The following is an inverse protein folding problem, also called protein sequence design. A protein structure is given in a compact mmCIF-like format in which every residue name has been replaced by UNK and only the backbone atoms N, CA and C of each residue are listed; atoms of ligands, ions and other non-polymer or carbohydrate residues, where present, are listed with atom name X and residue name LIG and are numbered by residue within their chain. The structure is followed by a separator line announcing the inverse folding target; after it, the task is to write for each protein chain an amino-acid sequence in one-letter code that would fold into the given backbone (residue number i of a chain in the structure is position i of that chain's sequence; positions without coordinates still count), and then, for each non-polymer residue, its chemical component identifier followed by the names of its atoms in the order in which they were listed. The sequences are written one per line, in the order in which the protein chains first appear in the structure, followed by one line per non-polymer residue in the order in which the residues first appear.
data_IF_513391098698
#
_entry.id   IF_513391098698
#
_cell.length_a   1.000
_cell.length_b   1.000
_cell.length_c   1.000
_cell.angle_alpha   90.00
_cell.angle_beta   90.00
_cell.angle_gamma   90.00
#
_symmetry.space_group_name_H-M   'P 1'
#
loop_
_entity.id
_entity.type
_entity.pdbx_description
1 polymer ?
#
# COMPACT_ATOMS: atom_id res chain seq x y z
N UNK A 1 26.83 -9.84 -7.01
CA UNK A 1 25.26 -9.22 -6.99
C UNK A 1 24.66 -9.09 -5.77
N UNK A 2 24.81 -9.33 -4.41
CA UNK A 2 23.86 -9.60 -3.87
C UNK A 2 23.96 -8.24 -2.76
N UNK A 3 24.06 -7.37 -3.32
CA UNK A 3 23.72 -5.92 -2.20
C UNK A 3 22.83 -5.27 -2.28
N UNK A 4 21.95 -5.29 -3.21
CA UNK A 4 20.39 -4.62 -3.52
C UNK A 4 19.31 -4.43 -2.19
N UNK A 5 19.22 -3.29 -2.11
CA UNK A 5 17.60 -3.87 -1.13
C UNK A 5 16.48 -3.67 -2.17
N UNK A 6 15.71 -4.39 -2.83
CA UNK A 6 14.97 -4.93 -3.50
C UNK A 6 13.36 -4.30 -3.36
N UNK A 7 12.63 -3.66 -4.03
CA UNK A 7 11.07 -2.99 -4.32
C UNK A 7 10.43 -4.36 -4.62
N UNK A 8 9.39 -4.95 -4.01
CA UNK A 8 8.47 -5.23 -4.35
C UNK A 8 7.43 -4.56 -5.02
N UNK A 9 6.76 -4.10 -6.21
CA UNK A 9 6.19 -3.14 -6.72
C UNK A 9 4.70 -4.05 -7.10
N UNK A 10 3.66 -3.49 -6.95
CA UNK A 10 2.48 -4.02 -7.74
C UNK A 10 0.99 -2.83 -7.92
N UNK A 11 -0.23 -3.21 -8.57
CA UNK A 11 -0.89 -1.79 -8.33
C UNK A 11 -2.21 -2.81 -8.50
N UNK A 12 -3.40 -1.91 -8.09
CA UNK A 12 -4.96 -2.51 -9.36
C UNK A 12 -5.22 -2.29 -10.35
N UNK A 13 -4.57 -1.22 -11.10
CA UNK A 13 -5.12 -0.83 -11.96
C UNK A 13 -4.16 -1.45 -13.26
N UNK A 14 -3.37 -2.41 -13.16
CA UNK A 14 -2.73 -3.45 -14.33
C UNK A 14 -1.12 -3.31 -14.25
N UNK A 15 -0.48 -4.06 -15.00
CA UNK A 15 1.33 -3.60 -15.00
C UNK A 15 1.51 -2.61 -16.41
N UNK A 16 0.17 -2.57 -17.44
CA UNK A 16 0.51 -1.68 -18.36
C UNK A 16 -0.03 -0.44 -18.09
N UNK A 17 -0.55 -0.30 -16.87
CA UNK A 17 -1.60 1.02 -16.31
C UNK A 17 -0.34 2.18 -16.61
N UNK A 18 -0.54 3.48 -17.31
CA UNK A 18 -0.28 4.53 -17.59
C UNK A 18 0.52 5.16 -16.05
N UNK A 19 0.07 4.65 -14.99
CA UNK A 19 0.20 5.57 -13.44
C UNK A 19 1.44 4.27 -13.24
N UNK A 20 0.99 3.22 -13.07
CA UNK A 20 1.92 2.15 -12.82
C UNK A 20 3.79 2.35 -13.67
N UNK A 21 3.19 2.59 -14.90
CA UNK A 21 4.68 2.54 -15.92
C UNK A 21 5.24 3.76 -15.70
N UNK A 22 4.67 5.14 -15.06
CA UNK A 22 5.10 6.20 -14.88
C UNK A 22 5.81 6.31 -13.44
N UNK A 23 6.24 5.40 -12.39
CA UNK A 23 6.28 4.91 -10.89
C UNK A 23 7.31 4.20 -11.01
N UNK A 24 7.08 3.23 -12.01
CA UNK A 24 8.26 1.98 -12.62
C UNK A 24 9.46 2.82 -12.84
N UNK A 25 9.33 3.36 -13.92
CA UNK A 25 10.09 4.86 -14.91
C UNK A 25 10.84 5.53 -13.61
N UNK A 26 9.67 6.15 -12.61
CA UNK A 26 10.25 6.68 -11.44
C UNK A 26 11.32 6.24 -10.30
N UNK A 27 10.75 5.23 -9.98
CA UNK A 27 12.00 4.33 -9.49
C UNK A 27 13.30 3.76 -9.94
N UNK A 28 13.43 3.64 -10.99
CA UNK A 28 14.39 3.11 -11.64
C UNK A 28 15.27 3.99 -11.93
N UNK A 29 14.76 5.47 -12.65
CA UNK A 29 15.18 6.65 -12.56
C UNK A 29 16.04 6.70 -11.18
N UNK A 30 15.47 6.80 -10.02
CA UNK A 30 15.98 7.25 -8.56
C UNK A 30 17.14 6.29 -8.06
N UNK A 31 17.90 5.24 -9.18
CA UNK A 31 18.21 4.06 -8.45
C UNK A 31 17.96 3.31 -7.92
N UNK A 32 16.14 2.79 -7.98
CA UNK A 32 16.19 1.67 -6.83
C UNK A 32 15.66 0.21 -7.58
N UNK A 33 16.53 -0.52 -7.01
CA UNK A 33 16.15 -1.68 -7.91
C UNK A 33 14.55 -2.57 -7.60
N UNK A 34 14.27 -3.10 -8.62
CA UNK A 34 12.41 -3.54 -8.25
C UNK A 34 12.22 -4.59 -9.33
N UNK A 35 11.24 -5.27 -8.53
CA UNK A 35 10.51 -6.23 -9.32
C UNK A 35 8.95 -6.24 -8.90
N UNK A 36 8.24 -5.92 -10.70
CA UNK A 36 6.81 -5.67 -10.07
C UNK A 36 6.27 -7.25 -10.80
N UNK A 37 5.00 -7.82 -9.59
CA UNK A 37 4.44 -8.83 -10.21
C UNK A 37 2.99 -7.93 -9.93
N UNK A 38 2.56 -7.41 -11.05
CA UNK A 38 1.22 -6.69 -10.79
C UNK A 38 0.31 -7.65 -12.14
N UNK A 39 -1.19 -7.34 -11.21
CA UNK A 39 -2.19 -7.64 -12.25
C UNK A 39 -2.31 -8.26 -13.89
N UNK A 40 -2.29 -8.58 -14.64
CA UNK A 40 -2.58 -8.27 -16.43
C UNK A 40 -3.43 -7.15 -17.21
N UNK A 41 -4.56 -6.99 -16.14
CA UNK A 41 -5.56 -5.95 -16.52
C UNK A 41 -6.20 -5.68 -15.30
N UNK A 42 -6.76 -4.50 -15.42
CA UNK A 42 -7.57 -3.66 -14.48
C UNK A 42 -8.65 -4.79 -13.30
N UNK A 43 -8.09 -4.64 -11.84
CA UNK A 43 -8.86 -4.94 -10.81
C UNK A 43 -9.42 -3.79 -10.01
N UNK A 44 -9.45 -2.78 -10.22
CA UNK A 44 -10.17 -1.81 -9.01
C UNK A 44 -11.71 -2.19 -8.47
N UNK A 45 -11.32 -2.00 -7.09
CA UNK A 45 -12.23 -2.17 -6.19
C UNK A 45 -12.14 -3.39 -5.97
N UNK A 46 -11.38 -4.85 -5.86
CA UNK A 46 -11.43 -6.11 -5.68
C UNK A 46 -11.46 -6.24 -4.42
N UNK A 47 -10.91 -4.99 -3.28
CA UNK A 47 -10.33 -4.96 -2.08
C UNK A 47 -9.41 -6.36 -1.96
N UNK A 48 -9.60 -7.21 -0.81
CA UNK A 48 -8.64 -8.42 -0.67
C UNK A 48 -8.88 -9.80 -1.45
N UNK A 49 -9.71 -9.80 -2.45
CA UNK A 49 -10.43 -10.74 -3.42
C UNK A 49 -8.88 -11.95 -3.64
N UNK A 50 -9.51 -12.99 -3.13
CA UNK A 50 -8.20 -14.11 -3.48
C UNK A 50 -9.11 -15.16 -4.94
N UNK A 51 -8.08 -15.74 -5.65
CA UNK A 51 -8.28 -16.41 -6.72
C UNK A 51 -8.18 -18.15 -6.43
N UNK A 52 -8.87 -18.78 -6.03
CA UNK A 52 -8.97 -19.73 -5.36
C UNK A 52 -9.48 -21.23 -6.21
N UNK A 53 -8.32 -22.35 -6.22
CA UNK A 53 -8.61 -23.64 -6.44
C UNK A 53 -8.28 -23.34 -8.46
N UNK A 54 -7.99 -22.51 -8.71
CA UNK A 54 -7.76 -22.10 -10.45
C UNK A 54 -6.26 -21.82 -10.68
N UNK A 55 -6.08 -22.12 -11.59
CA UNK A 55 -4.51 -21.88 -12.17
C UNK A 55 -4.58 -20.57 -12.61
N UNK A 56 -3.52 -19.45 -12.05
CA UNK A 56 -3.28 -18.49 -12.41
C UNK A 56 -1.95 -18.16 -13.49
N UNK A 57 -1.75 -17.74 -14.37
CA UNK A 57 -0.82 -17.48 -14.93
C UNK A 57 0.22 -16.45 -15.00
N UNK A 58 1.19 -17.00 -14.78
CA UNK A 58 2.64 -15.73 -14.82
C UNK A 58 3.05 -15.33 -16.21
N UNK A 59 2.91 -14.39 -16.54
CA UNK A 59 3.79 -13.68 -18.15
C UNK A 59 4.95 -12.83 -17.77
N UNK A 60 5.97 -13.05 -18.10
CA UNK A 60 7.13 -12.07 -18.20
C UNK A 60 7.19 -11.07 -18.93
N UNK A 61 7.30 -9.54 -18.44
CA UNK A 61 7.17 -8.57 -19.31
C UNK A 61 8.58 -8.07 -20.07
N UNK A 62 9.42 -8.60 -20.17
CA UNK A 62 10.85 -8.26 -20.33
C UNK A 62 10.78 -6.89 -21.46
N UNK A 63 9.73 -7.63 -22.75
CA UNK A 63 10.09 -6.05 -23.60
C UNK A 63 9.43 -5.03 -23.10
N UNK A 64 8.88 -5.02 -21.92
CA UNK A 64 8.27 -3.19 -20.96
C UNK A 64 9.31 -2.94 -20.91
N UNK A 65 10.58 -3.20 -20.33
CA UNK A 65 11.98 -2.58 -20.29
C UNK A 65 12.67 -2.02 -21.04
N UNK A 66 12.42 -2.33 -22.41
CA UNK A 66 12.92 -1.82 -23.74
C UNK A 66 12.10 -0.38 -24.06
N UNK A 67 10.73 -0.64 -24.25
CA UNK A 67 9.56 0.13 -24.54
C UNK A 67 9.21 1.12 -23.78
N UNK A 68 9.93 1.19 -22.12
CA UNK A 68 9.47 2.17 -21.32
C UNK A 68 11.19 2.72 -20.98
N UNK A 69 12.26 2.26 -21.62
CA UNK A 69 13.55 2.66 -21.60
C UNK A 69 14.31 2.80 -20.07
N UNK A 70 13.69 1.61 -19.97
CA UNK A 70 14.55 1.13 -18.40
C UNK A 70 16.19 1.09 -18.49
N UNK A 71 16.45 1.80 -17.14
CA UNK A 71 18.32 0.77 -17.02
C UNK A 71 17.98 -0.21 -16.22
N UNK A 72 18.57 -1.27 -16.98
CA UNK A 72 18.79 -2.69 -16.45
C UNK A 72 19.67 -2.73 -15.03
N UNK A 73 20.91 -1.94 -15.31
CA UNK A 73 21.78 -1.74 -14.87
C UNK A 73 21.12 -1.56 -13.03
N UNK A 74 20.51 -0.39 -12.84
CA UNK A 74 19.94 -0.40 -12.07
C UNK A 74 19.12 -1.77 -11.04
N UNK A 75 18.49 -2.79 -11.94
CA UNK A 75 18.16 -4.11 -11.86
C UNK A 75 16.48 -3.59 -11.60
N UNK A 76 15.97 -4.78 -12.83
CA UNK A 76 14.75 -4.30 -12.79
C UNK A 76 13.68 -5.82 -13.75
N UNK A 77 12.66 -5.68 -13.25
CA UNK A 77 12.16 -7.24 -13.61
C UNK A 77 10.77 -6.97 -12.94
N UNK A 78 10.10 -7.31 -14.83
CA UNK A 78 8.94 -7.35 -14.84
C UNK A 78 7.59 -8.41 -15.26
N UNK A 79 6.81 -8.44 -14.13
CA UNK A 79 5.93 -10.07 -14.46
C UNK A 79 4.40 -9.38 -14.39
N UNK A 80 3.33 -9.99 -15.43
CA UNK A 80 1.84 -9.97 -15.46
C UNK A 80 1.42 -11.07 -14.34
N UNK A 81 0.35 -10.76 -13.90
CA UNK A 81 -0.39 -12.19 -13.38
C UNK A 81 -1.78 -12.12 -13.53
N UNK A 82 -2.26 -12.98 -14.22
CA UNK A 82 -3.68 -13.00 -14.59
C UNK A 82 -4.75 -13.28 -13.16
N UNK A 83 -4.32 -12.67 -12.16
CA UNK A 83 -4.76 -12.72 -10.62
C UNK A 83 -5.25 -11.48 -10.41
N UNK A 84 -5.49 -11.33 -8.77
CA UNK A 84 -5.82 -9.99 -8.21
C UNK A 84 -4.90 -9.18 -7.35
N UNK A 85 -4.67 -8.09 -7.27
CA UNK A 85 -3.61 -7.52 -6.14
C UNK A 85 -2.81 -8.84 -5.07
N UNK A 86 -3.96 -9.22 -4.38
CA UNK A 86 -3.77 -10.08 -3.55
C UNK A 86 -2.88 -11.24 -3.96
N UNK A 87 -3.64 -11.66 -5.09
CA UNK A 87 -2.56 -13.39 -5.54
C UNK A 87 -1.11 -12.52 -6.38
N UNK A 88 -1.03 -11.56 -6.80
CA UNK A 88 0.01 -11.11 -7.05
C UNK A 88 1.32 -10.94 -6.05
N UNK A 89 0.74 -10.49 -4.63
CA UNK A 89 1.69 -10.90 -3.26
C UNK A 89 1.83 -12.19 -3.08
N UNK A 90 1.00 -13.02 -2.97
CA UNK A 90 0.60 -14.63 -2.42
C UNK A 90 1.82 -14.92 -3.91
N UNK A 91 1.14 -14.95 -4.73
CA UNK A 91 2.34 -15.70 -5.78
C UNK A 91 3.93 -15.09 -5.58
N UNK A 92 4.39 -14.05 -5.26
CA UNK A 92 5.21 -12.98 -5.51
C UNK A 92 6.29 -13.72 -3.87
N UNK A 93 5.09 -13.42 -3.22
CA UNK A 93 6.25 -14.08 -1.37
C UNK A 93 6.06 -15.25 -1.52
N UNK A 94 5.19 -15.82 -1.65
CA UNK A 94 4.96 -17.86 -1.26
C UNK A 94 5.78 -18.73 -2.20
N UNK A 95 7.13 -17.66 -2.97
CA UNK A 95 8.00 -18.47 -3.78
C UNK A 95 7.90 -18.24 -5.44
N UNK A 96 6.94 -17.92 -5.76
CA UNK A 96 6.99 -17.72 -7.07
C UNK A 96 8.13 -16.80 -7.46
N UNK A 97 7.97 -15.58 -6.79
CA UNK A 97 9.20 -14.63 -6.88
C UNK A 97 10.96 -15.61 -6.78
N UNK A 98 10.90 -16.47 -5.65
CA UNK A 98 11.99 -17.52 -6.00
C UNK A 98 12.26 -18.24 -7.08
N UNK A 99 11.07 -18.39 -7.41
CA UNK A 99 11.38 -19.80 -8.99
C UNK A 99 11.63 -19.06 -9.82
N UNK A 100 11.14 -17.87 -10.51
CA UNK A 100 11.16 -16.91 -11.67
C UNK A 100 12.86 -16.10 -11.11
N UNK A 101 13.21 -15.70 -10.28
CA UNK A 101 14.34 -14.83 -9.71
C UNK A 101 14.89 -14.97 -8.36
N UNK A 102 15.92 -16.11 -8.51
CA UNK A 102 16.21 -17.06 -7.23
C UNK A 102 16.95 -16.38 -6.35
N UNK A 103 17.99 -15.30 -7.27
CA UNK A 103 18.73 -14.12 -6.47
C UNK A 103 18.13 -12.75 -6.17
N UNK A 104 16.66 -13.09 -5.87
CA UNK A 104 16.05 -11.49 -5.70
C UNK A 104 15.46 -11.61 -4.29
N UNK A 105 15.26 -10.86 -3.67
CA UNK A 105 14.95 -10.92 -2.35
C UNK A 105 14.24 -9.47 -1.87
N UNK A 106 13.04 -9.42 -1.91
CA UNK A 106 12.22 -7.72 -1.71
C UNK A 106 12.61 -7.48 -0.10
N UNK A 107 12.58 -6.30 0.00
CA UNK A 107 12.74 -5.96 1.44
C UNK A 107 12.01 -5.20 1.97
N UNK A 108 10.96 -4.21 1.16
CA UNK A 108 9.65 -3.18 1.20
C UNK A 108 8.83 -3.95 -0.23
N UNK A 109 7.47 -3.91 -0.16
CA UNK A 109 6.38 -3.89 -0.88
C UNK A 109 6.07 -2.09 -1.36
N UNK A 110 5.80 -1.92 -2.52
CA UNK A 110 5.07 -0.63 -2.54
C UNK A 110 3.83 -1.15 -3.77
N UNK A 111 2.87 -0.95 -3.21
CA UNK A 111 1.44 -1.40 -4.06
C UNK A 111 0.98 0.73 -4.47
N UNK A 112 0.90 0.48 -5.87
CA UNK A 112 0.42 1.64 -6.03
C UNK A 112 1.43 2.26 -7.77
N UNK A 113 1.02 3.40 -7.92
CA UNK A 113 0.55 4.90 -7.36
C UNK A 113 -1.45 4.37 -8.11
N UNK A 114 -1.99 4.28 -7.50
CA UNK A 114 -3.58 4.11 -7.65
C UNK A 114 -4.10 4.99 -7.90
N UNK A 115 -4.88 5.40 -9.22
CA UNK A 115 -5.85 6.88 -9.75
C UNK A 115 -6.87 7.17 -8.38
N UNK A 116 -6.94 7.88 -7.89
CA UNK A 116 -7.85 7.76 -6.93
C UNK A 116 -8.09 7.64 -5.17
N UNK A 117 -8.54 8.08 -4.39
CA UNK A 117 -8.26 8.09 -3.32
C UNK A 117 -8.64 7.01 -2.55
N UNK A 118 -7.34 6.47 -1.30
CA UNK A 118 -7.75 5.47 -0.46
C UNK A 118 -7.80 6.23 0.97
N UNK A 119 -9.00 6.84 1.49
CA UNK A 119 -9.20 7.30 2.24
C UNK A 119 -10.05 6.80 2.85
N UNK A 120 -10.04 7.38 4.81
CA UNK A 120 -10.96 6.64 5.47
C UNK A 120 -11.53 5.47 5.42
N UNK A 121 -13.17 4.83 4.91
CA UNK A 121 -13.57 4.09 4.51
C UNK A 121 -13.43 3.39 3.52
N UNK A 122 -13.30 4.31 2.23
CA UNK A 122 -12.25 3.77 0.70
C UNK A 122 -11.33 2.67 0.83
N UNK A 123 -10.59 2.74 2.00
CA UNK A 123 -9.19 1.75 2.33
C UNK A 123 -9.91 0.20 2.19
N UNK A 124 -10.90 -0.18 2.85
CA UNK A 124 -11.37 -1.29 2.66
C UNK A 124 -11.66 -1.94 1.17
N UNK A 125 -11.67 -0.87 0.45
CA UNK A 125 -12.81 -1.78 -0.94
C UNK A 125 -11.09 -1.44 -1.64
N UNK A 126 -10.13 -0.92 -1.46
CA UNK A 126 -9.04 -0.48 -2.52
C UNK A 126 -8.33 -2.06 -2.76
N UNK A 127 -8.09 -1.90 -3.87
CA UNK A 127 -7.43 -3.44 -4.13
C UNK A 127 -5.50 -3.55 -3.92
N UNK A 128 -5.55 -1.80 -3.91
CA UNK A 128 -4.08 -1.14 -3.86
C UNK A 128 -3.82 -1.30 -2.38
N UNK A 129 -4.43 -1.06 -1.56
CA UNK A 129 -4.29 -1.07 -0.12
C UNK A 129 -4.48 -3.01 0.52
N UNK A 130 -5.27 -3.77 -0.40
CA UNK A 130 -5.36 -4.99 -0.37
C UNK A 130 -3.75 -5.74 -0.53
N UNK A 131 -2.88 -5.46 -1.74
CA UNK A 131 -1.62 -5.93 -1.38
C UNK A 131 -0.85 -5.33 -0.54
N UNK A 132 -0.93 -4.02 -0.32
CA UNK A 132 0.05 -3.99 1.20
C UNK A 132 -0.46 -4.55 1.90
N UNK A 133 -1.65 -4.96 2.38
CA UNK A 133 -1.81 -5.56 3.81
C UNK A 133 -1.41 -7.15 3.69
N UNK A 134 -2.09 -7.77 2.28
CA UNK A 134 -1.58 -9.24 2.24
C UNK A 134 0.09 -9.41 1.88
N UNK A 135 1.10 -8.48 1.36
CA UNK A 135 2.34 -8.11 1.97
C UNK A 135 2.86 -8.27 3.32
N UNK A 136 1.73 -7.54 4.14
CA UNK A 136 1.85 -7.78 6.01
C UNK A 136 1.53 -8.63 5.95
N UNK A 137 0.64 -9.55 5.94
CA UNK A 137 0.25 -10.73 6.14
C UNK A 137 1.59 -11.79 6.18
N UNK A 138 2.17 -11.53 5.31
CA UNK A 138 3.53 -12.35 5.13
C UNK A 138 4.54 -12.20 5.45
N UNK A 139 4.36 -10.72 6.43
CA UNK A 139 5.57 -10.81 7.14
C UNK A 139 6.51 -9.51 6.73
N UNK A 140 5.95 -8.88 5.46
CA UNK A 140 7.32 -7.92 4.79
C UNK A 140 6.55 -6.60 4.92
N UNK A 141 7.21 -5.88 4.97
CA UNK A 141 6.95 -3.92 5.19
C UNK A 141 6.37 -3.48 4.24
N UNK A 142 5.33 -2.84 3.76
CA UNK A 142 4.92 -2.15 2.74
C UNK A 142 3.83 -1.15 2.68
N UNK A 143 3.96 -0.11 1.61
CA UNK A 143 3.23 1.09 1.83
C UNK A 143 2.43 0.70 0.32
N UNK A 144 1.55 1.49 0.74
CA UNK A 144 0.19 1.57 -0.28
C UNK A 144 0.41 3.02 -1.07
N UNK A 145 0.37 3.55 -1.86
CA UNK A 145 0.41 4.84 -2.41
C UNK A 145 -1.08 5.36 -3.47
N UNK A 146 -1.77 6.15 -3.32
CA UNK A 146 -2.66 6.71 -3.86
C UNK A 146 -2.99 8.27 -4.69
N UNK A 147 -2.97 8.40 -5.52
CA UNK A 147 -3.11 10.30 -5.99
C UNK A 147 -4.92 10.45 -6.04
N UNK A 148 -5.04 11.18 -5.19
CA UNK A 148 -6.13 11.69 -4.82
C UNK A 148 -7.31 12.38 -6.41
N UNK A 149 -6.91 12.51 -7.05
CA UNK A 149 -7.48 12.31 -8.25
C UNK A 149 -7.84 11.23 -9.17
N UNK A 150 -8.83 11.28 -9.81
CA UNK A 150 -9.43 10.22 -10.89
C UNK A 150 -9.07 10.56 -12.25
N UNK A 151 -8.36 11.91 -12.43
CA UNK A 151 -7.66 12.75 -13.43
C UNK A 151 -6.55 12.14 -13.86
N UNK A 152 -5.64 11.30 -14.25
CA UNK A 152 -4.56 11.00 -14.59
C UNK A 152 -3.20 11.93 -15.10
N UNK A 153 -3.87 13.42 -15.19
CA UNK A 153 -3.35 14.86 -15.06
C UNK A 153 -2.87 15.25 -13.74
N UNK A 154 -1.29 15.35 -13.83
CA UNK A 154 -1.01 16.10 -12.44
C UNK A 154 -0.30 14.72 -11.62
N UNK A 155 -0.44 13.33 -11.97
CA UNK A 155 -0.39 12.42 -10.73
C UNK A 155 1.06 11.95 -10.77
N UNK A 156 2.05 12.82 -11.49
CA UNK A 156 3.45 12.98 -11.12
C UNK A 156 3.51 13.86 -9.83
N UNK A 157 3.09 14.32 -9.37
CA UNK A 157 2.72 14.72 -8.06
C UNK A 157 3.09 14.05 -7.24
N UNK A 158 1.95 12.50 -7.65
CA UNK A 158 1.91 11.44 -6.54
C UNK A 158 2.66 10.49 -6.58
N UNK A 159 3.34 10.56 -7.83
CA UNK A 159 4.77 9.97 -8.13
C UNK A 159 5.65 10.12 -7.17
N UNK A 160 6.42 11.54 -7.20
CA UNK A 160 6.98 12.26 -6.53
C UNK A 160 6.82 11.98 -5.16
N UNK A 161 6.21 12.34 -4.96
CA UNK A 161 5.83 11.74 -3.28
C UNK A 161 6.01 10.57 -2.94
N UNK A 162 5.54 9.49 -3.46
CA UNK A 162 6.21 8.23 -3.42
C UNK A 162 7.50 8.28 -3.49
N UNK A 163 8.04 8.74 -4.34
CA UNK A 163 9.62 8.21 -4.09
C UNK A 163 10.39 8.74 -2.64
N UNK A 164 10.12 10.09 -2.92
CA UNK A 164 10.33 10.60 -1.63
C UNK A 164 10.04 9.99 -0.72
N UNK A 165 8.85 8.99 -0.07
CA UNK A 165 8.71 8.32 0.55
C UNK A 165 9.14 7.00 0.84
N UNK A 166 9.62 6.57 -0.28
CA UNK A 166 10.29 5.02 -0.28
C UNK A 166 11.85 5.19 -0.27
N UNK A 167 12.61 6.33 -0.63
CA UNK A 167 13.84 6.89 -0.11
C UNK A 167 13.74 7.26 1.33
N UNK A 168 13.18 7.93 1.89
CA UNK A 168 13.20 7.86 3.58
C UNK A 168 12.75 6.30 3.80
N UNK A 169 12.02 5.61 3.74
CA UNK A 169 11.43 4.48 4.27
C UNK A 169 12.87 2.79 4.23
N UNK A 170 12.93 3.39 2.74
CA UNK A 170 14.09 1.82 2.17
C UNK A 170 15.21 1.93 3.15
N UNK A 171 15.81 2.53 3.60
CA UNK A 171 16.61 2.64 4.70
C UNK A 171 16.82 2.02 5.82
N UNK A 172 15.22 2.34 6.61
CA UNK A 172 14.85 1.53 7.62
C UNK A 172 14.63 0.08 7.75
N UNK A 173 14.12 -0.28 6.37
CA UNK A 173 14.37 -1.62 6.28
C UNK A 173 15.19 -2.31 6.70
N UNK A 174 15.29 -4.06 6.50
CA UNK A 174 16.46 -5.08 6.82
C UNK A 174 16.37 -5.27 5.32
N UNK A 175 17.57 -5.32 4.23
CA UNK A 175 17.80 -5.78 3.02
C UNK A 175 16.99 -7.30 3.46
N UNK A 176 17.26 -7.77 4.51
CA UNK A 176 16.36 -9.41 4.32
C UNK A 176 15.61 -9.22 5.37
N UNK A 177 14.11 -9.39 5.26
CA UNK A 177 13.31 -9.42 6.02
C UNK A 177 12.96 -10.68 6.85
N UNK A 178 13.09 -10.53 8.23
CA UNK A 178 13.51 -11.38 9.11
C UNK A 178 12.09 -12.64 9.45
N UNK A 179 10.72 -11.97 9.25
CA UNK A 179 9.80 -12.19 9.29
C UNK A 179 9.33 -12.57 7.99
N UNK A 180 9.04 -12.86 6.98
CA UNK A 180 8.92 -13.12 5.97
C UNK A 180 8.75 -14.83 5.78
N UNK A 181 7.39 -14.94 5.15
CA UNK A 181 6.38 -16.30 5.22
C UNK A 181 6.29 -16.37 6.89
N UNK A 182 6.97 -15.61 8.12
CA UNK A 182 6.40 -15.74 9.40
C UNK A 182 6.52 -17.17 9.82
N UNK A 183 8.48 -17.47 9.47
CA UNK A 183 8.44 -18.56 10.26
C UNK A 183 8.39 -18.89 11.63
N UNK A 184 8.73 -17.83 12.42
CA UNK A 184 8.40 -17.46 13.41
C UNK A 184 7.17 -16.02 14.15
N UNK A 185 6.22 -16.99 14.87
CA UNK A 185 5.22 -16.03 15.19
C UNK A 185 5.54 -15.75 16.74
N UNK A 186 5.29 -14.48 17.31
CA UNK A 186 6.14 -14.15 18.69
C UNK A 186 4.66 -13.50 18.99
N UNK A 187 3.79 -13.84 19.58
CA UNK A 187 2.46 -13.55 20.01
C UNK A 187 2.88 -12.66 21.48
N UNK A 188 3.89 -12.90 22.03
CA UNK A 188 4.41 -12.26 23.20
C UNK A 188 5.78 -10.39 23.06
N UNK A 189 5.90 -10.29 21.78
CA UNK A 189 6.40 -9.37 21.07
C UNK A 189 5.84 -8.16 21.91
N UNK A 190 6.86 -7.24 22.08
CA UNK A 190 6.03 -5.88 23.00
C UNK A 190 5.46 -4.91 22.08
N UNK A 191 5.17 -4.85 20.91
CA UNK A 191 4.63 -3.99 19.71
C UNK A 191 3.71 -5.15 19.40
N UNK A 192 3.04 -6.22 20.13
CA UNK A 192 1.79 -6.64 19.57
C UNK A 192 0.48 -6.72 20.62
N UNK A 193 -0.40 -6.55 20.40
CA UNK A 193 -1.04 -6.43 21.58
C UNK A 193 -1.47 -7.75 22.73
N UNK A 194 -1.76 -7.29 23.94
CA UNK A 194 -2.00 -7.79 25.29
C UNK A 194 -3.42 -8.05 25.21
N UNK A 195 -4.68 -7.96 24.21
CA UNK A 195 -5.91 -7.82 24.51
C UNK A 195 -5.73 -9.56 25.18
N UNK A 196 -7.10 -9.40 26.16
CA UNK A 196 -8.06 -8.28 26.48
C UNK A 196 -7.13 -7.70 27.92
N UNK A 197 -5.84 -7.87 28.04
CA UNK A 197 -5.10 -7.52 29.37
C UNK A 197 -4.47 -5.78 28.81
N UNK A 198 -4.41 -4.85 29.87
CA UNK A 198 -4.46 -3.58 30.03
C UNK A 198 -2.61 -3.45 29.42
N UNK A 199 -2.56 -2.41 28.41
CA UNK A 199 -1.63 -1.84 27.20
C UNK A 199 -0.42 -1.86 28.20
N UNK A 200 0.47 -1.70 28.11
CA UNK A 200 1.86 -1.68 29.09
C UNK A 200 2.33 -0.13 28.49
N UNK A 201 2.41 0.74 29.67
CA UNK A 201 3.06 1.18 29.72
C UNK A 201 4.37 2.04 29.40
N UNK A 202 4.13 2.76 27.81
CA UNK A 202 5.36 3.03 27.20
C UNK A 202 6.10 4.39 27.29
N UNK A 203 7.04 4.91 26.85
CA UNK A 203 7.77 6.32 26.86
C UNK A 203 7.76 6.54 25.45
N UNK A 204 8.13 7.74 24.86
CA UNK A 204 8.03 7.73 23.43
C UNK A 204 9.06 7.13 22.78
N UNK A 205 10.35 6.88 23.41
CA UNK A 205 11.50 5.90 22.79
C UNK A 205 10.94 4.45 22.79
N UNK A 206 10.86 4.16 23.20
CA UNK A 206 10.07 2.56 23.69
C UNK A 206 9.13 2.73 22.47
N UNK A 207 8.14 3.41 22.30
CA UNK A 207 6.92 2.81 21.27
C UNK A 207 7.51 3.62 19.93
N UNK A 208 8.71 4.36 19.93
CA UNK A 208 8.96 3.99 18.38
C UNK A 208 9.76 3.18 17.43
N UNK A 209 10.71 2.72 18.98
CA UNK A 209 11.11 1.32 18.22
C UNK A 209 10.09 0.47 18.04
N UNK A 210 9.31 0.30 18.58
CA UNK A 210 8.13 -0.78 18.76
C UNK A 210 7.21 -0.20 17.76
N UNK A 211 7.27 0.43 16.98
CA UNK A 211 6.56 0.79 15.64
C UNK A 211 7.36 0.30 14.21
N UNK A 212 8.57 0.75 14.75
CA UNK A 212 9.24 0.79 13.66
C UNK A 212 9.63 -0.97 13.48
N UNK A 213 9.73 -1.70 14.71
CA UNK A 213 9.80 -3.54 14.77
C UNK A 213 8.23 -3.80 13.95
N UNK A 214 7.17 -3.21 14.51
CA UNK A 214 5.94 -3.52 13.74
C UNK A 214 5.58 -3.67 12.16
N UNK A 215 5.93 -2.20 11.82
CA UNK A 215 6.80 -2.03 10.72
C UNK A 215 7.44 -3.13 9.55
N UNK A 216 9.27 -3.35 10.16
CA UNK A 216 9.92 -4.49 10.34
C UNK A 216 9.37 -5.73 9.48
N UNK A 217 8.45 -6.26 10.80
CA UNK A 217 7.50 -7.24 10.25
C UNK A 217 6.05 -7.71 9.76
N UNK A 218 5.87 -6.47 8.87
CA UNK A 218 4.46 -6.22 8.09
C UNK A 218 3.08 -6.32 8.98
N UNK A 219 3.16 -5.91 10.19
CA UNK A 219 1.91 -5.60 11.26
C UNK A 219 1.65 -4.60 11.46
N UNK A 220 2.36 -3.19 10.98
CA UNK A 220 1.93 -2.26 10.57
C UNK A 220 2.52 -1.63 8.81
N UNK A 221 1.23 -1.01 8.06
CA UNK A 221 1.55 -0.67 6.80
C UNK A 221 1.69 0.98 6.98
N UNK A 222 1.80 1.64 5.31
CA UNK A 222 1.77 3.22 5.59
C UNK A 222 1.08 3.31 4.72
N UNK A 223 0.09 4.09 4.39
CA UNK A 223 -0.74 3.94 3.21
C UNK A 223 -0.85 5.55 2.99
N UNK A 224 -0.32 6.15 1.72
CA UNK A 224 -0.14 7.18 1.16
C UNK A 224 -1.11 7.66 0.25
N UNK A 225 -1.35 9.16 0.85
CA UNK A 225 -2.56 9.42 0.06
C UNK A 225 -2.17 11.12 -0.42
N UNK A 226 -1.68 11.54 -1.53
CA UNK A 226 -1.35 12.77 -2.45
C UNK A 226 -2.27 13.59 -3.06
N UNK A 227 -2.71 14.58 -2.89
CA UNK A 227 -3.24 15.66 -3.39
C UNK A 227 -2.83 16.05 -4.80
N UNK A 228 -3.42 16.42 -5.73
CA UNK A 228 -3.48 16.99 -6.96
C UNK A 228 -2.64 18.37 -7.02
N UNK A 229 -2.67 18.94 -5.66
CA UNK A 229 -2.70 20.32 -4.91
C UNK A 229 -1.19 20.13 -3.80
N UNK A 230 -0.37 19.78 -4.39
CA UNK A 230 0.20 18.61 -2.72
C UNK A 230 1.36 19.91 -3.07
N UNK A 231 1.53 20.31 -1.19
CA UNK A 231 2.37 21.84 -1.18
C UNK A 231 3.61 20.98 -0.86
N UNK A 232 4.02 20.15 -1.03
CA UNK A 232 5.54 19.74 -0.89
C UNK A 232 5.50 19.97 0.47
N UNK A 233 4.42 19.04 1.26
CA UNK A 233 4.87 18.42 2.85
C UNK A 233 3.91 17.68 3.07
N UNK A 234 4.56 16.62 3.63
CA UNK A 234 3.72 15.63 4.75
C UNK A 234 3.12 15.52 5.86
N UNK A 235 2.11 15.14 6.48
CA UNK A 235 1.61 15.12 7.13
C UNK A 235 0.85 13.58 8.15
N UNK A 236 1.60 13.46 8.92
CA UNK A 236 1.34 11.64 9.72
C UNK A 236 -0.54 11.93 10.34
N UNK A 237 -0.97 11.02 9.93
CA UNK A 237 -2.43 10.97 9.83
C UNK A 237 -3.06 9.70 10.70
N UNK A 238 -4.10 9.68 10.69
CA UNK A 238 -5.04 8.04 11.01
C UNK A 238 -6.26 8.60 9.59
N UNK A 239 -6.93 7.30 9.46
CA UNK A 239 -8.20 7.46 8.71
C UNK A 239 -9.09 8.11 9.26
N UNK A 240 -9.48 9.43 8.12
CA UNK A 240 -10.70 10.75 8.11
C UNK A 240 -11.72 9.69 8.50
N UNK A 241 -13.27 10.31 8.14
CA UNK A 241 -14.83 10.47 8.10
C UNK A 241 -15.22 10.69 7.29
N UNK A 242 -15.38 9.94 5.70
CA UNK A 242 -15.69 10.33 4.45
C UNK A 242 -17.21 9.23 4.41
N UNK A 243 -18.00 10.00 3.81
CA UNK A 243 -19.20 9.21 4.01
C UNK A 243 -19.79 9.11 2.04
N UNK A 244 -20.25 8.25 1.91
CA UNK A 244 -21.05 8.34 0.56
C UNK A 244 -22.21 8.25 0.46
N UNK A 245 -23.16 9.04 -0.40
CA UNK A 245 -24.40 9.11 0.16
C UNK A 245 -25.60 9.45 -1.12
N UNK A 246 -26.54 8.43 -1.05
CA UNK A 246 -27.33 8.35 -2.25
C UNK A 246 -26.87 6.81 -3.09
N UNK A 247 -25.32 6.61 -2.60
CA UNK A 247 -25.07 6.06 -3.77
C UNK A 247 -25.43 4.88 -4.86
N UNK A 248 -27.10 5.17 -4.89
CA UNK A 248 -27.47 4.36 -5.79
C UNK A 248 -28.15 5.24 -6.36
N UNK A 249 -28.31 4.62 -8.12
CA UNK A 249 -29.46 5.47 -9.20
C UNK A 249 -30.26 4.30 -9.90
N UNK A 250 -30.92 4.31 -9.91
CA UNK A 250 -32.06 3.56 -11.08
C UNK A 250 -32.80 3.71 -12.17
N UNK A 251 -32.80 2.93 -12.56
CA UNK A 251 -33.11 2.92 -14.37
C UNK A 251 -34.34 1.87 -14.44
N UNK A 252 -35.29 2.87 -15.32
CA UNK A 252 -36.23 0.94 -16.14
C UNK A 252 -35.57 0.84 -17.73
N UNK A 253 -35.88 -0.74 -17.37
CA UNK A 253 -35.87 -1.51 -18.76
C UNK A 253 -36.20 -0.80 -19.61
N UNK A 254 -35.67 -0.72 -21.12
CA UNK A 254 -36.52 0.05 -22.01
C UNK A 254 -37.18 -1.74 -22.25
N UNK A 255 -36.49 -2.89 -22.45
CA UNK A 255 -37.00 -4.66 -22.94
C UNK A 255 -36.93 -5.14 -21.74
N UNK A 256 -38.25 -6.07 -21.84
CA UNK A 256 -38.87 -6.43 -21.00
C UNK A 256 -38.22 -7.78 -20.35
N UNK A 257 -36.53 -7.97 -20.08
CA UNK A 257 -36.06 -8.71 -19.69
C UNK A 257 -35.11 -8.87 -18.72
N UNK A 258 -35.11 -7.67 -17.66
CA UNK A 258 -34.75 -7.49 -16.26
C UNK A 258 -35.71 -6.40 -15.71
N UNK A 259 -35.59 -6.92 -14.34
CA UNK A 259 -36.91 -5.87 -13.96
C UNK A 259 -36.65 -4.17 -13.19
N UNK A 260 -35.39 -4.15 -13.04
CA UNK A 260 -34.87 -2.73 -12.49
C UNK A 260 -33.36 -2.67 -13.02
N UNK A 261 -32.57 -1.59 -13.52
CA UNK A 261 -30.66 -1.49 -13.60
C UNK A 261 -30.65 -0.64 -12.45
N UNK A 262 -29.59 -0.56 -11.64
CA UNK A 262 -28.51 0.08 -10.23
C UNK A 262 -27.50 0.29 -11.18
N UNK A 263 -27.54 1.23 -10.72
CA UNK A 263 -25.93 1.80 -10.54
C UNK A 263 -25.64 2.68 -9.37
N UNK A 264 -24.46 2.07 -8.66
CA UNK A 264 -23.23 2.05 -7.66
C UNK A 264 -22.98 3.31 -8.07
N UNK A 265 -22.71 4.66 -7.26
CA UNK A 265 -21.94 6.05 -7.07
C UNK A 265 -22.68 7.14 -6.64
N UNK A 266 -21.84 7.34 -5.81
CA UNK A 266 -22.37 8.47 -4.76
C UNK A 266 -22.88 9.53 -5.52
N UNK A 267 -24.36 10.47 -5.39
CA UNK A 267 -24.75 11.53 -5.67
C UNK A 267 -23.66 12.32 -5.07
N UNK A 268 -23.10 12.25 -3.53
CA UNK A 268 -22.75 13.20 -3.11
C UNK A 268 -21.76 12.44 -2.22
N UNK A 269 -20.63 13.01 -1.64
CA UNK A 269 -19.60 13.01 -0.66
C UNK A 269 -19.27 13.67 0.72
N UNK A 270 -19.22 13.58 1.37
CA UNK A 270 -19.32 14.61 3.05
C UNK A 270 -18.12 14.16 3.57
N UNK A 271 -17.32 14.69 4.11
CA UNK A 271 -16.10 14.32 4.75
C UNK A 271 -16.31 15.27 6.73
N UNK A 272 -16.34 14.44 7.46
CA UNK A 272 -16.54 15.12 9.02
C UNK A 272 -14.84 15.18 9.51
N UNK A 273 -14.75 16.52 9.77
CA UNK A 273 -13.28 17.05 10.65
C UNK A 273 -13.31 15.79 11.48
N UNK A 274 -11.66 15.31 11.43
CA UNK A 274 -11.40 14.31 12.59
C UNK A 274 -9.82 15.00 12.82
N UNK A 275 -9.62 15.32 14.25
CA UNK A 275 -8.14 15.17 14.11
C UNK A 275 -7.10 14.58 13.74
N UNK A 276 -6.12 14.75 13.17
CA UNK A 276 -5.56 13.61 12.58
C UNK A 276 -5.72 13.07 11.15
N UNK A 277 -7.12 13.60 11.02
CA UNK A 277 -7.46 12.78 9.61
C UNK A 277 -6.93 12.52 8.54
N UNK A 278 -7.23 11.69 7.86
CA UNK A 278 -6.12 11.48 6.29
C UNK A 278 -6.87 12.26 4.51
N UNK A 279 -8.58 12.66 5.36
CA UNK A 279 -9.60 13.53 4.16
C UNK A 279 -9.14 14.95 4.65
N UNK A 280 -9.17 15.42 6.00
CA UNK A 280 -8.48 16.65 6.28
C UNK A 280 -7.01 17.16 6.00
N UNK A 281 -6.24 16.18 5.64
CA UNK A 281 -4.96 16.80 5.71
C UNK A 281 -4.79 16.91 3.83
N UNK A 282 -5.74 16.11 3.18
CA UNK A 282 -5.53 16.01 1.88
C UNK A 282 -6.14 17.38 1.36
N UNK A 283 -7.48 17.85 2.10
CA UNK A 283 -8.16 18.75 1.44
C UNK A 283 -7.26 19.75 1.70
N UNK A 284 -6.39 19.92 2.76
CA UNK A 284 -5.48 21.11 2.95
C UNK A 284 -3.98 21.32 2.32
N UNK A 285 -4.11 20.34 1.43
CA UNK A 285 -2.57 20.67 0.48
C UNK A 285 -1.95 19.35 0.74
N UNK A 286 -1.91 18.78 2.23
CA UNK A 286 -0.80 18.00 2.42
C UNK A 286 -0.41 16.30 1.98
N UNK A 287 0.38 16.13 1.93
CA UNK A 287 0.94 14.08 1.38
C UNK A 287 -0.23 13.55 2.78
N UNK A 288 -1.13 12.51 2.47
CA UNK A 288 -0.90 12.00 4.15
C UNK A 288 -0.91 10.66 4.15
N UNK A 289 0.37 10.73 5.38
CA UNK A 289 0.93 9.69 5.60
C UNK A 289 0.29 8.76 6.99
N UNK A 290 -0.59 7.74 6.94
CA UNK A 290 -1.41 7.33 7.73
C UNK A 290 -0.74 5.62 7.84
N UNK A 291 -0.35 5.62 9.58
CA UNK A 291 0.16 4.01 10.30
C UNK A 291 -0.78 3.29 10.32
N UNK A 292 -1.33 2.29 9.19
CA UNK A 292 -2.56 1.66 9.65
C UNK A 292 -2.07 -0.84 10.26
N UNK A 293 -2.54 -0.94 11.04
CA UNK A 293 -2.31 -2.04 11.03
C UNK A 293 -2.73 -3.23 10.07
N UNK A 294 -2.05 -4.19 9.83
CA UNK A 294 -2.13 -5.32 9.39
C UNK A 294 -3.29 -6.00 9.70
N UNK A 295 -3.13 -6.21 10.82
CA UNK A 295 -4.11 -7.12 11.41
C UNK A 295 -5.16 -6.58 11.90
N UNK A 296 -7.05 -7.51 11.78
CA UNK A 296 -7.76 -6.78 12.27
C UNK A 296 -7.78 -6.75 14.10
N UNK A 297 -8.63 -5.69 14.52
CA UNK A 297 -8.28 -5.50 15.94
C UNK A 297 -9.35 -7.02 16.64
N UNK A 298 -8.51 -7.32 17.80
CA UNK A 298 -8.72 -8.87 18.65
C UNK A 298 -8.28 -9.80 17.60
N UNK A 299 -7.46 -9.67 16.59
CA UNK A 299 -5.83 -10.91 16.25
C UNK A 299 -4.85 -10.38 17.14
N UNK A 300 -4.17 -11.84 17.84
CA UNK A 300 -2.62 -11.73 18.61
C UNK A 300 -1.40 -10.44 17.71
N UNK A 301 -1.86 -10.59 16.47
CA UNK A 301 -0.88 -9.82 16.25
C UNK A 301 -1.13 -8.49 15.78
N UNK A 302 -2.65 -7.78 15.90
CA UNK A 302 -3.02 -6.55 16.26
C UNK A 302 -2.04 -5.78 16.73
N UNK A 303 -1.74 -4.41 16.62
CA UNK A 303 -1.01 -3.61 17.54
C UNK A 303 -1.81 -2.76 18.40
N UNK A 304 -1.88 -2.62 19.73
CA UNK A 304 -2.60 -2.03 20.45
C UNK A 304 -3.13 -0.40 20.09
N UNK A 305 -4.33 0.12 20.42
CA UNK A 305 -4.34 1.07 20.32
C UNK A 305 -3.32 2.83 20.82
N UNK A 306 -2.69 2.33 21.46
CA UNK A 306 -2.08 3.42 22.72
C UNK A 306 -0.93 3.38 22.20
N UNK A 307 -0.36 2.04 21.67
CA UNK A 307 0.68 2.28 20.47
C UNK A 307 0.85 3.02 19.28
N UNK A 308 -0.29 2.69 18.57
CA UNK A 308 -1.18 3.20 17.34
C UNK A 308 -1.25 5.05 17.90
N UNK A 309 -1.86 5.47 18.67
CA UNK A 309 -1.67 6.75 19.36
C UNK A 309 -0.21 7.43 18.85
N UNK A 310 0.71 6.68 19.46
CA UNK A 310 2.62 7.34 19.16
C UNK A 310 2.80 7.30 18.06
N UNK A 311 2.02 6.50 16.78
CA UNK A 311 2.29 6.44 15.33
C UNK A 311 1.58 7.67 15.10
N UNK A 312 0.82 8.72 15.67
CA UNK A 312 0.44 10.01 14.93
C UNK A 312 1.54 11.47 15.24
N UNK A 313 2.10 10.67 15.69
CA UNK A 313 3.22 11.75 16.37
C UNK A 313 4.30 12.25 14.93
N UNK A 314 4.55 13.21 15.00
CA UNK A 314 5.50 13.61 13.76
C UNK A 314 6.36 14.69 14.04
N UNK A 315 7.24 14.27 13.28
CA UNK A 315 8.44 15.42 12.88
C UNK A 315 7.96 17.18 12.31
N UNK A 316 9.01 18.17 12.43
CA UNK A 316 8.84 19.49 11.30
C UNK A 316 8.76 18.99 10.00
N UNK A 317 9.15 17.76 9.23
CA UNK A 317 8.82 17.53 8.13
C UNK A 317 7.29 17.13 7.63
N UNK A 318 6.51 16.64 9.35
CA UNK A 318 4.89 16.28 8.99
C UNK A 318 5.27 14.71 8.92
N UNK A 319 6.64 13.63 8.75
CA UNK A 319 6.68 12.40 8.59
C UNK A 319 6.42 12.05 9.87
N UNK A 320 6.06 10.90 10.48
CA UNK A 320 5.96 10.04 11.56
C UNK A 320 7.42 10.05 12.28
N UNK A 321 7.14 10.10 13.84
CA UNK A 321 8.58 10.41 14.40
C UNK A 321 9.73 9.33 14.61
N UNK A 322 8.58 7.91 14.68
CA UNK A 322 9.16 6.87 14.41
C UNK A 322 9.83 6.07 13.09
N UNK A 323 9.99 6.93 12.49
CA UNK A 323 10.89 7.25 11.25
C UNK A 323 12.43 6.85 11.69
N UNK A 324 12.98 7.67 13.02
CA UNK A 324 14.13 7.60 13.35
C UNK A 324 14.52 6.60 14.29
N UNK A 325 13.67 5.62 14.78
CA UNK A 325 14.14 4.51 15.65
C UNK A 325 14.54 3.44 14.82
#
# INVERSE_FOLDING_TARGET
MTEKKWVLMTNDDGIEAPGFEHLVKAMNSAGIPLVAFAPSTNKSACSMQLNLGKPIDLHNRRELIEEWDLDETVGVHLFALDGTPCDTMIVALDGGLKHVLPDVEPSLVLSGVNLGPNLSQDSYHSGTMGAAREAGLYGLPAIASSYTSFDPAGMQVGIEATIELVQRVLPLVPRIPKNLCRPHIDARSKHVSAWPKKAVQRSQSEADQQLMSAFRHGELMLNLNVPPEWNRSYQTTRLGMRWYRNAVKFAESEKGSVESIFTIGAAYIDNEMVDRGDCDSVAAGYASISSLPTWPQTHPLTLDDQLLAFALRQDESGHPTWFKG
#
